data_IF_574708879393
#
_entry.id   IF_574708879393
#
_cell.length_a   1.000
_cell.length_b   1.000
_cell.length_c   1.000
_cell.angle_alpha   90.00
_cell.angle_beta   90.00
_cell.angle_gamma   90.00
#
_symmetry.space_group_name_H-M   'P 1'
#
loop_
_entity.id
_entity.type
_entity.pdbx_description
1 polymer ?
#
# COMPACT_ATOMS: atom_id res chain seq x y z
N UNK A 1 10.10 -3.54 16.82
CA UNK A 1 9.73 -4.28 15.41
C UNK A 1 11.01 -3.92 14.46
N UNK A 2 11.55 -5.23 14.55
CA UNK A 2 12.59 -5.10 13.22
C UNK A 2 12.10 -4.80 11.55
N UNK A 3 12.82 -3.94 11.02
CA UNK A 3 12.20 -3.54 9.45
C UNK A 3 13.11 -4.96 9.00
N UNK A 4 12.52 -5.12 7.88
CA UNK A 4 12.94 -6.38 6.64
C UNK A 4 12.54 -5.92 5.32
N UNK A 5 13.27 -6.32 3.86
CA UNK A 5 13.36 -6.29 3.03
C UNK A 5 11.69 -6.78 2.81
N UNK A 6 10.93 -6.44 1.24
CA UNK A 6 9.69 -6.55 1.60
C UNK A 6 9.41 -7.98 1.10
N UNK A 7 8.38 -9.46 1.60
CA UNK A 7 8.08 -9.99 0.40
C UNK A 7 8.26 -10.00 -0.76
N UNK A 8 7.94 -11.26 -1.36
CA UNK A 8 7.71 -11.14 -2.78
C UNK A 8 6.36 -10.55 -2.91
N UNK A 9 5.00 -11.04 -1.99
CA UNK A 9 3.69 -10.70 -1.99
C UNK A 9 3.67 -9.50 -1.94
N UNK A 10 4.43 -8.74 -0.79
CA UNK A 10 4.30 -7.00 -0.18
C UNK A 10 4.73 -6.82 -1.44
N UNK A 11 6.02 -6.92 -2.06
CA UNK A 11 6.71 -6.02 -3.35
C UNK A 11 5.65 -6.11 -4.57
N UNK A 12 4.70 -7.13 -4.69
CA UNK A 12 4.10 -7.36 -5.88
C UNK A 12 2.75 -6.29 -5.59
N UNK A 13 2.55 -6.18 -4.01
CA UNK A 13 1.42 -5.23 -4.02
C UNK A 13 2.05 -3.92 -4.29
N UNK A 14 3.17 -3.16 -3.83
CA UNK A 14 3.38 -2.23 -3.73
C UNK A 14 3.45 -2.04 -5.56
N UNK A 15 3.99 -2.98 -6.54
CA UNK A 15 4.15 -2.71 -7.91
C UNK A 15 2.99 -2.55 -8.18
N UNK A 16 1.28 -3.52 -8.05
CA UNK A 16 0.18 -2.67 -8.37
C UNK A 16 -0.24 -1.60 -8.17
N UNK A 17 -0.07 -1.22 -6.55
CA UNK A 17 -0.26 0.73 -6.14
C UNK A 17 0.25 1.27 -7.28
N UNK A 18 1.97 1.03 -7.42
CA UNK A 18 2.38 2.32 -8.47
C UNK A 18 1.43 2.29 -9.81
N UNK A 19 1.35 0.43 -10.38
CA UNK A 19 0.53 0.71 -11.68
C UNK A 19 -0.73 1.33 -11.39
N UNK A 20 -1.35 1.80 -10.62
CA UNK A 20 -2.86 2.26 -9.68
C UNK A 20 -3.19 3.07 -9.90
N UNK A 21 -1.95 4.33 -9.73
CA UNK A 21 -1.81 5.13 -9.18
C UNK A 21 -1.91 6.40 -11.14
N UNK A 22 -2.26 7.38 -10.74
CA UNK A 22 -2.16 8.91 -11.16
C UNK A 22 0.08 9.16 -11.40
N UNK A 23 -0.26 9.67 -12.85
CA UNK A 23 1.61 9.63 -13.24
C UNK A 23 2.13 10.43 -12.19
N UNK A 24 1.84 11.35 -11.49
CA UNK A 24 2.73 12.39 -10.23
C UNK A 24 2.52 11.62 -9.32
N UNK A 25 1.52 10.77 -8.35
CA UNK A 25 1.62 10.15 -7.86
C UNK A 25 2.53 8.99 -7.48
N UNK A 26 2.49 8.06 -9.17
CA UNK A 26 3.28 7.03 -9.38
C UNK A 26 4.49 7.22 -9.50
N UNK A 27 4.86 8.31 -9.45
CA UNK A 27 6.76 8.82 -9.56
C UNK A 27 6.73 8.88 -8.30
N UNK A 28 6.14 9.52 -7.24
CA UNK A 28 6.32 9.20 -5.85
C UNK A 28 6.10 7.88 -4.90
N UNK A 29 5.40 7.08 -5.42
CA UNK A 29 5.25 5.91 -4.78
C UNK A 29 6.45 4.92 -5.21
N UNK A 30 6.98 5.19 -6.46
CA UNK A 30 8.34 4.12 -7.47
C UNK A 30 9.43 4.52 -6.72
N UNK A 31 9.64 5.92 -6.14
CA UNK A 31 10.51 6.79 -4.84
C UNK A 31 10.51 5.77 -3.90
N UNK A 32 9.43 5.77 -3.08
CA UNK A 32 9.44 5.73 -1.98
C UNK A 32 9.59 3.77 -1.50
N UNK A 33 8.73 3.25 -2.67
CA UNK A 33 8.77 1.93 -2.06
C UNK A 33 10.63 1.40 -2.79
N UNK A 34 10.81 1.99 -3.79
CA UNK A 34 12.11 1.59 -4.17
C UNK A 34 13.06 1.29 -2.72
N UNK A 35 13.77 0.55 -2.43
CA UNK A 35 14.88 -0.03 -1.05
C UNK A 35 14.16 0.37 0.32
N UNK A 36 12.79 0.71 0.00
CA UNK A 36 12.17 0.29 1.31
C UNK A 36 12.00 -0.76 1.99
N UNK A 37 11.61 -0.76 3.82
CA UNK A 37 11.86 -1.55 4.74
C UNK A 37 10.25 -1.89 4.80
N UNK A 38 9.89 -3.25 4.82
CA UNK A 38 8.69 -3.32 5.86
C UNK A 38 8.49 -4.07 7.40
N UNK A 39 7.99 -3.79 8.28
CA UNK A 39 7.23 -4.39 9.25
C UNK A 39 6.07 -4.35 9.56
N UNK A 40 5.62 -5.71 10.11
CA UNK A 40 3.96 -6.24 10.23
C UNK A 40 3.23 -5.69 11.27
N UNK A 41 1.93 -4.99 10.99
CA UNK A 41 0.96 -5.11 12.36
C UNK A 41 0.87 -5.91 13.11
N UNK A 42 0.79 -5.12 13.99
CA UNK A 42 0.75 -6.33 15.70
C UNK A 42 -0.42 -7.21 15.87
N UNK A 43 -1.51 -6.48 14.91
CA UNK A 43 -2.76 -7.03 14.86
C UNK A 43 -3.19 -7.27 13.25
N UNK A 44 -2.13 -7.49 12.17
CA UNK A 44 -3.09 -8.12 10.82
C UNK A 44 -1.56 -8.88 9.82
N UNK A 45 -1.83 -9.36 9.69
CA UNK A 45 -0.54 -10.57 9.00
C UNK A 45 -0.84 -9.79 7.57
N UNK A 46 -1.35 -9.40 6.98
CA UNK A 46 -1.60 -8.76 5.59
C UNK A 46 -1.23 -7.18 5.46
N UNK A 47 -1.46 -6.48 6.72
CA UNK A 47 -1.16 -4.90 6.69
C UNK A 47 0.36 -4.60 7.22
N UNK A 48 0.97 -3.90 6.82
CA UNK A 48 2.34 -3.45 7.23
C UNK A 48 2.80 -2.13 7.36
N UNK A 49 3.40 -1.84 8.48
CA UNK A 49 4.64 -0.57 8.59
C UNK A 49 5.33 -0.57 7.11
N UNK A 50 6.00 0.73 6.82
CA UNK A 50 6.51 1.14 5.50
C UNK A 50 7.81 2.23 6.48
N UNK A 51 9.03 1.90 5.68
CA UNK A 51 10.18 2.61 6.10
C UNK A 51 10.68 3.13 4.80
N UNK A 52 10.19 4.04 3.88
CA UNK A 52 11.15 4.60 3.23
C UNK A 52 12.53 4.71 2.75
N UNK A 53 13.30 4.63 1.66
CA UNK A 53 14.48 4.58 1.67
C UNK A 53 14.73 6.33 1.93
N UNK A 54 16.18 6.63 2.32
CA UNK A 54 16.17 8.05 2.49
C UNK A 54 16.27 8.74 1.21
N UNK A 55 15.99 10.57 1.47
CA UNK A 55 15.69 10.62 0.28
C UNK A 55 14.81 10.63 -0.64
N UNK A 56 14.06 9.76 -0.24
CA UNK A 56 12.76 9.60 -1.54
C UNK A 56 12.17 10.71 -1.54
N UNK A 57 11.09 10.66 -3.26
CA UNK A 57 10.77 11.83 -3.44
C UNK A 57 8.94 11.48 -2.29
N UNK A 58 8.19 12.62 -1.96
CA UNK A 58 7.57 12.69 -0.95
C UNK A 58 6.05 12.96 -2.14
N UNK A 59 5.18 12.37 -1.80
CA UNK A 59 3.79 13.26 -2.06
C UNK A 59 3.11 14.36 -2.61
N UNK A 60 2.99 14.42 -3.77
CA UNK A 60 2.22 16.02 -4.08
C UNK A 60 1.81 17.22 -2.52
N UNK A 61 1.57 18.03 -2.72
CA UNK A 61 1.37 18.76 -1.23
C UNK A 61 -0.32 18.58 -1.90
N UNK A 62 -1.47 18.49 -0.86
CA UNK A 62 -2.70 18.08 -1.43
C UNK A 62 -3.57 16.88 -1.13
N UNK A 63 -2.60 15.59 -1.43
CA UNK A 63 -2.68 14.38 -1.30
C UNK A 63 -3.37 14.25 0.22
N UNK A 64 -4.60 13.70 0.26
CA UNK A 64 -5.34 13.09 1.40
C UNK A 64 -4.67 12.03 1.49
N UNK A 65 -4.92 11.78 3.19
CA UNK A 65 -4.75 10.88 4.28
C UNK A 65 -5.92 10.02 4.88
N UNK A 66 -5.56 8.80 4.32
CA UNK A 66 -4.87 8.19 3.72
C UNK A 66 -5.02 8.32 1.90
N UNK A 67 -3.79 7.65 1.43
CA UNK A 67 -4.44 7.52 -0.31
C UNK A 67 -4.94 6.32 -0.20
N UNK A 68 -6.37 6.02 -0.94
CA UNK A 68 -7.40 4.84 -0.99
C UNK A 68 -7.11 4.51 -2.29
N UNK A 69 -6.81 2.98 -2.55
CA UNK A 69 -7.02 2.64 -4.00
C UNK A 69 -8.06 1.33 -3.87
N UNK A 70 -8.67 1.41 -4.74
CA UNK A 70 -10.12 0.58 -5.21
C UNK A 70 -9.38 -1.14 -4.91
N UNK A 71 -10.22 -1.75 -4.77
CA UNK A 71 -9.37 -3.46 -4.83
C UNK A 71 -11.21 -4.08 -6.41
N UNK A 72 -10.40 -4.34 -6.86
CA UNK A 72 -11.22 -4.48 -8.43
C UNK A 72 -11.92 -5.56 -7.54
N UNK A 73 -13.48 -5.66 -8.06
CA UNK A 73 -14.26 -5.96 -7.95
C UNK A 73 -13.90 -8.00 -8.17
N UNK A 74 -13.51 -9.01 -7.33
CA UNK A 74 -13.54 -10.48 -7.58
C UNK A 74 -15.18 -10.97 -7.57
N UNK A 75 -15.57 -12.07 -8.02
CA UNK A 75 -16.60 -12.58 -8.61
C UNK A 75 -17.15 -13.09 -6.58
N UNK A 76 -16.04 -13.47 -5.76
CA UNK A 76 -16.13 -13.69 -4.43
C UNK A 76 -16.38 -12.58 -3.23
N UNK A 77 -15.74 -11.60 -3.59
CA UNK A 77 -15.57 -10.20 -2.81
C UNK A 77 -16.61 -9.68 -2.69
N UNK A 78 -17.57 -9.12 -1.77
CA UNK A 78 -19.03 -8.60 -1.20
C UNK A 78 -18.57 -7.57 -0.63
N UNK A 79 -17.33 -7.37 0.21
CA UNK A 79 -17.12 -6.55 0.88
C UNK A 79 -15.56 -5.96 1.23
N UNK A 80 -14.78 -6.09 0.27
CA UNK A 80 -13.32 -5.45 0.51
C UNK A 80 -13.79 -4.42 -0.14
N UNK A 81 -12.94 -3.23 0.28
CA UNK A 81 -13.42 -1.31 -0.13
C UNK A 81 -12.14 -0.98 -0.73
N UNK A 82 -11.11 -1.07 -0.21
CA UNK A 82 -9.46 -0.69 -0.43
C UNK A 82 -8.30 -1.29 0.12
N UNK A 83 -7.44 -0.60 -0.33
CA UNK A 83 -6.12 -0.51 0.09
C UNK A 83 -5.82 0.94 0.32
N UNK A 84 -5.09 1.42 1.27
CA UNK A 84 -5.20 2.36 2.10
C UNK A 84 -3.53 2.84 2.47
N UNK A 85 -2.92 4.09 1.75
CA UNK A 85 -1.60 4.29 2.25
C UNK A 85 -1.96 5.50 3.28
N UNK A 86 -0.97 4.98 4.69
CA UNK A 86 -1.26 6.31 5.49
C UNK A 86 0.29 7.13 4.95
N UNK A 87 0.20 8.28 5.41
CA UNK A 87 1.18 9.32 5.27
C UNK A 87 1.74 10.25 6.20
N UNK A 88 2.45 10.73 6.31
CA UNK A 88 2.86 11.70 7.26
C UNK A 88 4.04 12.75 6.59
N UNK A 89 3.34 14.10 6.33
CA UNK A 89 4.51 14.90 5.90
C UNK A 89 4.94 14.53 4.28
N UNK A 90 3.71 13.62 3.62
CA UNK A 90 3.89 13.03 2.00
C UNK A 90 4.77 11.67 2.37
N UNK A 91 5.50 11.42 3.52
CA UNK A 91 6.19 9.88 3.56
C UNK A 91 5.45 8.52 3.42
N UNK A 92 5.14 7.98 3.10
CA UNK A 92 4.09 6.81 3.48
C UNK A 92 4.94 5.79 4.28
N UNK A 93 4.49 5.49 5.50
CA UNK A 93 4.20 5.21 6.99
C UNK A 93 3.97 3.71 7.28
N UNK A 94 2.21 3.05 5.83
CA UNK A 94 2.05 2.12 6.08
C UNK A 94 1.14 1.95 5.01
N UNK A 95 1.14 0.42 4.80
CA UNK A 95 -0.22 0.22 3.76
C UNK A 95 -1.01 -0.62 4.82
N UNK A 96 -2.32 -0.59 4.96
CA UNK A 96 -3.75 -1.13 4.95
C UNK A 96 -4.45 -1.57 4.39
N UNK A 97 -5.22 -2.67 4.62
CA UNK A 97 -6.18 -3.20 3.53
C UNK A 97 -7.51 -3.16 4.14
N UNK A 98 -8.35 -2.35 4.16
CA UNK A 98 -10.11 -1.73 4.45
C UNK A 98 -10.87 -3.46 3.84
N UNK A 99 -11.05 -4.03 4.79
CA UNK A 99 -11.57 -4.94 4.75
C UNK A 99 -13.23 -5.00 5.82
N UNK A 100 -14.37 -5.42 5.16
CA UNK A 100 -15.31 -5.89 5.89
C UNK A 100 -15.61 -7.14 6.04
N UNK A 101 -15.35 -8.04 6.85
CA UNK A 101 -15.31 -9.29 7.24
C UNK A 101 -14.38 -9.61 8.48
N UNK A 102 -13.99 -10.93 8.76
CA UNK A 102 -13.49 -11.20 10.13
C UNK A 102 -12.33 -11.56 9.73
N UNK A 103 -11.99 -11.47 8.47
CA UNK A 103 -10.23 -11.70 7.97
C UNK A 103 -9.68 -11.02 6.78
N UNK A 104 -8.52 -10.52 6.61
CA UNK A 104 -7.99 -9.79 5.18
C UNK A 104 -7.99 -10.68 4.28
N UNK A 105 -8.44 -10.39 3.26
CA UNK A 105 -7.92 -11.53 1.72
C UNK A 105 -5.97 -11.53 1.90
N UNK A 106 -5.55 -12.36 1.43
CA UNK A 106 -4.42 -12.12 1.08
C UNK A 106 -3.50 -11.29 0.32
N UNK A 107 -2.50 -10.83 0.40
CA UNK A 107 -1.90 -9.67 -0.64
C UNK A 107 -1.52 -10.23 -2.01
N UNK A 108 -1.96 -11.87 -2.33
CA UNK A 108 -1.90 -12.69 -3.13
C UNK A 108 -3.05 -12.41 -4.04
N UNK A 109 -3.83 -12.02 -3.29
CA UNK A 109 -5.60 -12.16 -3.89
C UNK A 109 -6.00 -11.02 -4.30
N UNK A 110 -5.21 -9.50 -4.21
CA UNK A 110 -5.67 -8.25 -4.43
C UNK A 110 -5.41 -7.76 -5.34
N UNK A 111 -6.19 -7.23 -6.30
CA UNK A 111 -5.96 -6.75 -7.64
C UNK A 111 -7.06 -5.33 -7.26
N UNK A 112 -6.01 -4.35 -7.89
CA UNK A 112 -6.38 -2.69 -7.68
C UNK A 112 -7.27 -2.21 -9.17
N UNK A 113 -8.25 -1.45 -9.35
CA UNK A 113 -8.82 -0.56 -10.46
C UNK A 113 -7.59 0.60 -10.85
N UNK A 114 -7.54 0.74 -11.99
CA UNK A 114 -6.51 1.81 -12.63
C UNK A 114 -7.05 3.21 -11.90
N UNK A 115 -6.60 4.30 -11.64
CA UNK A 115 -7.05 5.48 -11.77
C UNK A 115 -6.57 6.43 -12.98
#
# INVERSE_FOLDING_TARGET
MDYMTPSKTQRALLDKLIAAAEPGLAAALQSQFEGALVAPEEHCPECFKLKPANRSVRLPRGVGRPVSFDIAETAEATTAVDVLLWHEGGCIESVEISWVGDAHPKLEDIDLESR
#
